data_IF_038896605388
#
_entry.id   IF_038896605388
#
_cell.length_a   1.000
_cell.length_b   1.000
_cell.length_c   1.000
_cell.angle_alpha   90.00
_cell.angle_beta   90.00
_cell.angle_gamma   90.00
#
_symmetry.space_group_name_H-M   'P 1'
#
loop_
_entity.id
_entity.type
_entity.pdbx_description
1 polymer ?
#
# COMPACT_ATOMS: atom_id res chain seq x y z
N UNK A 1 -17.76 50.22 15.84
CA UNK A 1 -17.46 48.59 15.12
C UNK A 1 -16.39 48.42 15.67
N UNK A 2 -16.61 47.05 16.47
CA UNK A 2 -14.67 46.77 17.15
C UNK A 2 -14.43 45.70 15.77
N UNK A 3 -13.30 45.86 15.75
CA UNK A 3 -12.35 44.89 14.21
C UNK A 3 -12.68 43.50 15.18
N UNK A 4 -12.42 42.62 14.24
CA UNK A 4 -12.37 41.23 14.78
C UNK A 4 -11.08 40.95 15.18
N UNK A 5 -10.85 40.39 16.07
CA UNK A 5 -9.78 39.98 16.40
C UNK A 5 -8.76 38.98 15.56
N UNK A 6 -7.47 39.25 15.78
CA UNK A 6 -7.17 37.28 14.62
C UNK A 6 -7.40 36.33 14.82
N UNK A 7 -7.80 35.10 14.60
CA UNK A 7 -8.16 33.98 14.31
C UNK A 7 -9.92 34.04 14.41
N UNK A 8 -10.26 35.24 13.80
CA UNK A 8 -11.77 35.91 13.76
C UNK A 8 -12.02 36.56 12.50
N UNK A 9 -13.46 36.59 11.97
CA UNK A 9 -13.54 37.74 10.67
C UNK A 9 -15.48 37.42 10.89
N UNK A 10 -15.85 38.64 10.03
CA UNK A 10 -16.88 39.39 10.17
C UNK A 10 -17.23 39.50 8.59
N UNK A 11 -18.01 38.69 7.93
CA UNK A 11 -18.23 38.51 6.27
C UNK A 11 -19.58 39.49 6.06
N UNK A 12 -20.00 39.53 7.78
CA UNK A 12 -21.44 40.72 7.04
C UNK A 12 -21.09 42.03 7.40
N UNK A 13 -21.90 43.21 7.14
CA UNK A 13 -21.91 44.62 7.52
C UNK A 13 -23.14 44.43 8.44
N UNK A 14 -22.63 45.28 9.65
CA UNK A 14 -23.33 45.91 10.65
C UNK A 14 -23.63 44.46 11.70
N UNK A 15 -22.64 43.58 11.77
CA UNK A 15 -22.44 42.34 12.84
C UNK A 15 -22.24 43.11 13.82
N UNK A 16 -22.24 42.64 15.22
CA UNK A 16 -21.46 42.59 16.48
C UNK A 16 -20.93 41.81 16.92
N UNK A 17 -21.11 40.44 16.33
CA UNK A 17 -20.02 39.72 16.31
C UNK A 17 -18.99 39.35 15.58
N UNK A 18 -18.04 38.50 15.75
CA UNK A 18 -17.03 38.25 14.88
C UNK A 18 -17.58 36.14 14.93
N UNK A 19 -17.23 35.77 13.63
CA UNK A 19 -17.32 34.20 13.72
C UNK A 19 -15.46 33.52 13.74
N UNK A 20 -15.60 32.69 14.35
CA UNK A 20 -14.53 31.79 14.28
C UNK A 20 -13.72 31.80 13.22
N UNK A 21 -12.61 31.64 12.28
CA UNK A 21 -12.18 30.88 11.62
C UNK A 21 -12.63 29.28 11.18
N UNK A 22 -12.93 29.06 10.46
CA UNK A 22 -13.65 27.46 10.10
C UNK A 22 -11.89 26.66 10.50
N UNK A 23 -12.14 24.85 10.86
CA UNK A 23 -11.50 24.47 10.46
C UNK A 23 -10.64 24.69 8.85
N UNK A 24 -9.27 23.81 8.95
CA UNK A 24 -8.62 24.29 7.43
C UNK A 24 -8.33 26.14 7.01
N UNK A 25 -9.06 26.52 7.60
CA UNK A 25 -8.86 28.14 7.41
C UNK A 25 -7.91 28.73 8.68
N UNK A 26 -7.84 30.04 8.50
CA UNK A 26 -6.82 31.06 9.04
C UNK A 26 -6.94 32.39 9.08
N UNK A 27 -6.92 33.54 9.76
CA UNK A 27 -7.34 34.81 10.02
C UNK A 27 -6.38 35.53 10.79
N UNK A 28 -4.82 35.87 9.85
CA UNK A 28 -3.81 36.41 10.21
C UNK A 28 -3.88 37.51 11.08
N UNK A 29 -4.57 38.49 10.65
CA UNK A 29 -4.84 39.83 10.95
C UNK A 29 -6.08 39.97 11.61
N UNK A 30 -6.02 41.55 12.33
CA UNK A 30 -7.41 42.63 12.83
C UNK A 30 -8.17 42.87 11.84
N UNK A 31 -9.57 42.93 12.06
CA UNK A 31 -10.83 43.55 11.22
C UNK A 31 -10.90 43.08 9.68
N UNK A 32 -10.42 41.49 9.45
CA UNK A 32 -10.76 40.67 8.37
C UNK A 32 -12.05 40.62 8.06
N UNK A 33 -12.77 40.33 6.79
CA UNK A 33 -13.89 40.59 6.20
C UNK A 33 -14.05 38.90 5.96
N UNK A 34 -12.91 37.86 5.60
CA UNK A 34 -13.24 36.44 5.63
C UNK A 34 -11.87 35.96 5.89
N UNK A 35 -11.68 34.69 5.97
CA UNK A 35 -10.65 33.84 6.34
C UNK A 35 -10.03 33.36 4.89
N UNK A 36 -8.68 32.80 5.47
CA UNK A 36 -7.49 32.21 4.31
C UNK A 36 -8.12 30.65 4.79
N UNK A 37 -7.96 30.10 3.34
CA UNK A 37 -7.40 28.71 3.29
C UNK A 37 -6.36 28.14 3.55
N UNK A 38 -6.07 27.01 4.29
CA UNK A 38 -4.87 26.33 4.45
C UNK A 38 -4.35 26.44 2.77
N UNK A 39 -2.83 25.75 2.50
CA UNK A 39 -2.67 25.32 1.77
C UNK A 39 -3.45 23.67 1.38
N UNK A 40 -2.73 23.47 0.08
CA UNK A 40 -3.91 22.06 -0.37
C UNK A 40 -2.96 21.01 0.46
N UNK A 41 -3.64 20.01 0.78
CA UNK A 41 -3.30 18.77 1.96
C UNK A 41 -2.95 19.10 2.91
N UNK A 42 -3.56 20.17 3.71
CA UNK A 42 -3.25 20.87 5.25
C UNK A 42 -4.62 21.13 5.61
N UNK A 43 -5.04 20.89 7.28
CA UNK A 43 -6.06 21.72 8.12
C UNK A 43 -5.64 22.17 8.97
N UNK A 44 -6.50 23.22 10.04
CA UNK A 44 -6.26 23.24 11.58
C UNK A 44 -6.79 22.44 12.31
N UNK A 45 -6.26 21.96 13.51
CA UNK A 45 -6.54 21.03 14.36
C UNK A 45 -7.35 21.97 15.19
N UNK A 46 -8.26 23.09 15.30
CA UNK A 46 -9.40 23.91 15.92
C UNK A 46 -9.74 25.20 14.75
N UNK A 47 -10.86 25.74 15.32
CA UNK A 47 -11.23 26.62 14.63
C UNK A 47 -10.56 28.04 15.42
N UNK A 48 -10.75 29.06 14.73
CA UNK A 48 -10.22 30.68 15.18
C UNK A 48 -8.28 30.21 14.97
N UNK A 49 -7.88 29.45 14.15
CA UNK A 49 -6.72 29.82 13.92
C UNK A 49 -6.09 30.83 13.58
N UNK A 50 -5.20 31.51 14.12
CA UNK A 50 -4.64 32.87 13.65
C UNK A 50 -3.05 32.96 12.22
N UNK A 51 -2.50 31.98 12.12
CA UNK A 51 -1.36 32.40 10.94
C UNK A 51 -1.79 30.65 10.54
N UNK A 52 -0.77 30.47 9.28
CA UNK A 52 -0.45 29.17 8.55
C UNK A 52 0.30 28.62 9.01
N UNK A 53 1.07 28.60 10.31
CA UNK A 53 1.91 27.69 10.65
C UNK A 53 1.07 26.57 11.88
N UNK A 54 -0.14 26.70 11.34
CA UNK A 54 -1.18 25.69 12.06
C UNK A 54 -1.63 25.24 11.01
N UNK A 55 -1.51 25.33 9.90
CA UNK A 55 -1.64 24.30 9.17
C UNK A 55 -1.04 23.09 9.20
N UNK A 56 -1.36 22.04 9.26
CA UNK A 56 -0.85 20.86 9.50
C UNK A 56 -1.15 19.41 8.12
N UNK A 57 -0.34 18.70 8.24
CA UNK A 57 -0.79 17.48 7.07
C UNK A 57 -2.25 17.24 7.26
N UNK A 58 -2.83 16.77 6.37
CA UNK A 58 -4.37 16.17 5.75
C UNK A 58 -4.27 15.55 4.64
N UNK A 59 -3.97 14.36 4.58
CA UNK A 59 -3.55 13.63 3.31
C UNK A 59 -4.87 13.58 3.00
N UNK A 60 -5.72 12.88 3.34
CA UNK A 60 -7.38 12.07 2.90
C UNK A 60 -8.20 13.58 2.33
N UNK A 61 -8.03 14.94 3.35
CA UNK A 61 -8.43 16.09 3.51
C UNK A 61 -9.66 15.96 4.07
N UNK A 62 -10.48 14.61 5.23
CA UNK A 62 -11.39 15.26 5.99
C UNK A 62 -11.49 15.70 7.25
N UNK A 63 -10.47 16.81 7.23
CA UNK A 63 -10.02 17.61 8.79
C UNK A 63 -9.84 17.36 9.46
N UNK A 64 -8.92 16.26 9.59
CA UNK A 64 -8.39 15.84 10.86
C UNK A 64 -6.83 15.44 10.41
N UNK A 65 -6.01 15.83 11.40
CA UNK A 65 -4.58 16.32 10.76
C UNK A 65 -4.04 14.61 10.77
N UNK A 66 -3.24 14.93 10.30
CA UNK A 66 -2.36 13.29 10.47
C UNK A 66 -2.21 12.84 11.36
N UNK A 67 -1.41 13.80 12.34
CA UNK A 67 -0.47 13.52 13.87
C UNK A 67 -2.06 13.08 14.49
N UNK A 68 -3.19 12.84 14.41
CA UNK A 68 -4.09 12.50 15.36
C UNK A 68 -5.65 11.57 14.18
N UNK A 69 -5.19 11.27 13.07
CA UNK A 69 -5.96 10.15 12.59
C UNK A 69 -5.03 8.89 13.02
N UNK A 70 -5.17 8.09 12.01
CA UNK A 70 -5.38 7.18 12.49
C UNK A 70 -5.57 6.04 11.24
N UNK A 71 -5.73 6.50 10.09
CA UNK A 71 -6.09 6.37 8.88
C UNK A 71 -5.58 7.66 7.62
N UNK A 72 -4.50 7.68 7.72
CA UNK A 72 -3.88 9.00 7.39
C UNK A 72 -4.46 9.22 5.67
N UNK A 73 -4.62 8.35 5.04
CA UNK A 73 -4.89 8.65 3.69
C UNK A 73 -6.49 7.92 3.31
N UNK A 74 -7.10 7.75 4.41
CA UNK A 74 -8.41 7.33 4.36
C UNK A 74 -8.80 6.38 2.81
N UNK A 75 -7.82 5.52 3.19
CA UNK A 75 -8.24 4.28 2.12
C UNK A 75 -9.11 2.78 2.99
N UNK A 76 -9.01 2.93 4.11
CA UNK A 76 -9.74 1.87 5.42
C UNK A 76 -8.94 1.04 6.15
N UNK A 77 -7.60 1.11 5.87
CA UNK A 77 -6.44 0.44 6.66
C UNK A 77 -5.54 1.10 7.48
N UNK A 78 -5.50 1.17 8.64
CA UNK A 78 -5.16 1.66 10.17
C UNK A 78 -3.69 2.09 9.88
N UNK A 79 -3.29 3.14 9.93
CA UNK A 79 -1.73 3.39 10.15
C UNK A 79 -0.82 2.16 10.60
N UNK A 80 -1.71 2.00 11.91
CA UNK A 80 -0.42 0.55 12.67
C UNK A 80 -0.04 -0.37 11.82
N UNK A 81 -0.61 -1.02 10.45
CA UNK A 81 -0.98 -2.08 9.75
C UNK A 81 -0.45 -1.56 8.15
N UNK A 82 -0.69 -0.53 7.81
CA UNK A 82 -1.04 -0.11 6.47
C UNK A 82 0.48 0.38 6.25
N UNK A 83 0.84 -0.45 5.29
CA UNK A 83 2.56 -0.04 4.56
C UNK A 83 2.71 1.33 3.58
N UNK A 84 1.41 1.80 2.97
CA UNK A 84 1.53 2.69 2.23
C UNK A 84 0.47 4.26 2.67
N UNK A 85 0.58 3.86 4.33
CA UNK A 85 -0.23 5.44 4.97
C UNK A 85 -0.15 6.61 4.51
N UNK A 86 0.31 7.16 2.93
CA UNK A 86 -0.04 8.23 2.36
C UNK A 86 0.07 8.24 0.76
N UNK A 87 -0.61 7.12 0.46
CA UNK A 87 -0.61 6.57 -0.80
C UNK A 87 -1.84 6.98 -1.65
N UNK A 88 -2.63 5.79 -2.16
CA UNK A 88 -3.74 6.42 -3.10
C UNK A 88 -4.79 6.09 -2.07
N UNK A 89 -5.73 7.42 -2.07
CA UNK A 89 -7.37 7.03 -1.54
C UNK A 89 -8.46 6.32 -1.86
N UNK A 90 -7.83 5.87 -2.99
CA UNK A 90 -8.35 4.67 -3.66
C UNK A 90 -8.07 3.08 -3.76
N UNK A 91 -8.18 2.38 -3.05
CA UNK A 91 -7.49 1.21 -2.82
C UNK A 91 -8.66 0.34 -3.44
N UNK A 92 -7.68 -0.26 -4.68
CA UNK A 92 -8.78 -0.75 -5.82
C UNK A 92 -8.43 -2.19 -6.03
N UNK A 93 -7.43 -2.78 -5.17
CA UNK A 93 -6.80 -4.45 -5.07
C UNK A 93 -6.20 -4.09 -4.04
N UNK A 94 -6.27 -5.01 -3.19
CA UNK A 94 -5.29 -4.96 -2.01
C UNK A 94 -5.18 -6.78 -1.00
N UNK A 95 -4.61 -7.39 -1.94
CA UNK A 95 -4.69 -8.96 -1.79
C UNK A 95 -4.48 -9.60 -0.11
N UNK A 96 -3.49 -8.99 0.51
CA UNK A 96 -2.63 -9.43 1.46
C UNK A 96 -2.91 -8.37 2.29
N UNK A 97 -4.03 -7.15 2.25
CA UNK A 97 -4.53 -6.72 3.22
C UNK A 97 -3.89 -5.81 4.12
N UNK A 98 -2.28 -5.31 3.47
CA UNK A 98 -1.41 -4.07 3.79
C UNK A 98 -1.56 -2.68 3.48
N UNK A 99 -2.57 -2.28 3.25
CA UNK A 99 -2.68 -0.73 2.66
C UNK A 99 -2.33 -0.90 1.11
N UNK A 100 -1.46 -1.33 0.67
CA UNK A 100 -0.97 -0.89 -0.89
C UNK A 100 -2.23 -1.07 -1.64
N UNK A 101 -2.19 -0.30 -2.95
CA UNK A 101 -2.67 -1.32 -3.81
C UNK A 101 -2.14 -1.89 -4.79
N UNK A 102 -2.27 -3.57 -4.90
CA UNK A 102 -1.75 -4.16 -5.79
C UNK A 102 -1.49 -3.75 -7.32
N UNK A 103 -2.10 -3.01 -8.39
CA UNK A 103 -2.31 -2.17 -9.45
C UNK A 103 -0.88 -1.31 -9.47
N UNK A 104 -0.41 -0.88 -8.62
CA UNK A 104 0.83 0.20 -9.06
C UNK A 104 1.62 0.89 -7.24
N UNK A 105 1.53 0.10 -6.33
CA UNK A 105 2.13 0.63 -5.42
C UNK A 105 2.72 -0.81 -4.54
N UNK A 106 2.31 -1.72 -4.63
CA UNK A 106 2.83 -2.78 -4.11
C UNK A 106 3.52 -3.65 -4.74
N UNK A 107 4.47 -4.22 -4.62
CA UNK A 107 5.53 -5.11 -5.50
C UNK A 107 5.72 -6.49 -5.23
N UNK A 108 4.90 -6.86 -4.19
CA UNK A 108 4.64 -7.87 -3.77
C UNK A 108 3.26 -8.91 -2.94
N UNK A 109 2.69 -8.70 -4.27
CA UNK A 109 0.52 -8.21 -4.10
C UNK A 109 0.29 -9.47 -2.79
N UNK A 110 0.74 -10.69 -2.58
CA UNK A 110 0.63 -11.40 -1.61
C UNK A 110 1.41 -11.42 0.06
N UNK A 111 2.34 -10.95 -0.19
CA UNK A 111 3.64 -10.84 0.82
C UNK A 111 4.30 -12.24 1.18
N UNK A 112 4.61 -12.79 0.16
CA UNK A 112 5.11 -14.04 0.50
C UNK A 112 6.97 -13.68 0.41
N UNK A 113 7.37 -12.51 0.04
CA UNK A 113 8.66 -12.37 0.34
C UNK A 113 9.31 -12.19 -1.25
N UNK A 114 8.63 -13.17 -2.23
CA UNK A 114 8.81 -12.87 -3.85
C UNK A 114 8.13 -11.83 -4.38
N UNK A 115 9.02 -10.96 -4.74
CA UNK A 115 8.26 -10.13 -6.16
C UNK A 115 7.35 -10.10 -7.14
N UNK A 116 6.25 -9.37 -7.13
CA UNK A 116 5.57 -9.96 -8.12
C UNK A 116 6.27 -10.25 -9.71
N UNK A 117 7.39 -9.45 -9.93
CA UNK A 117 8.38 -9.34 -11.49
C UNK A 117 9.26 -10.72 -11.16
N UNK A 118 9.12 -11.92 -9.78
CA UNK A 118 9.78 -13.05 -10.70
C UNK A 118 8.89 -14.02 -9.47
N UNK A 119 7.84 -13.74 -9.58
CA UNK A 119 6.17 -14.86 -8.66
C UNK A 119 5.50 -15.19 -10.13
N UNK A 120 5.63 -16.08 -9.95
CA UNK A 120 4.29 -17.08 -11.41
C UNK A 120 3.02 -16.95 -10.81
N UNK A 121 3.00 -16.57 -9.19
CA UNK A 121 1.45 -16.45 -8.84
C UNK A 121 1.59 -15.39 -7.91
N UNK A 122 1.49 -14.42 -8.30
CA UNK A 122 1.75 -12.85 -7.55
C UNK A 122 0.60 -12.57 -6.28
N UNK A 123 -0.37 -13.51 -6.52
CA UNK A 123 -1.71 -13.88 -5.39
C UNK A 123 -2.42 -14.60 -4.79
N UNK A 124 -0.97 -15.69 -4.89
CA UNK A 124 -1.63 -16.62 -3.65
C UNK A 124 0.07 -17.14 -2.86
N UNK A 125 0.08 -16.25 -2.18
CA UNK A 125 1.71 -16.56 -0.85
C UNK A 125 1.83 -17.95 -0.60
N UNK A 126 1.36 -19.07 -1.65
CA UNK A 126 1.82 -20.46 -0.85
C UNK A 126 2.12 -20.78 -2.02
N UNK A 127 2.58 -20.55 -2.97
CA UNK A 127 2.94 -20.70 -4.74
C UNK A 127 3.81 -19.57 -5.22
N UNK A 128 4.88 -19.54 -5.76
CA UNK A 128 5.48 -18.69 -6.47
C UNK A 128 6.98 -18.81 -7.70
N UNK A 129 6.73 -20.57 -8.15
CA UNK A 129 7.04 -20.85 -9.10
C UNK A 129 6.54 -22.29 -9.60
N UNK A 130 6.55 -21.82 -10.96
CA UNK A 130 5.79 -23.05 -12.05
C UNK A 130 6.72 -23.00 -13.19
N UNK A 131 7.29 -24.46 -12.47
CA UNK A 131 8.55 -24.82 -13.29
C UNK A 131 8.57 -25.37 -14.83
N UNK A 132 6.93 -26.16 -14.97
CA UNK A 132 6.81 -26.63 -16.22
C UNK A 132 5.75 -25.48 -16.96
N UNK A 133 5.26 -24.74 -16.28
CA UNK A 133 4.42 -23.54 -16.78
C UNK A 133 2.81 -23.75 -17.44
N UNK A 134 2.18 -24.96 -16.60
CA UNK A 134 1.06 -25.75 -16.93
C UNK A 134 -0.07 -24.59 -15.54
N UNK A 135 0.25 -24.22 -15.04
CA UNK A 135 -0.25 -23.01 -13.84
C UNK A 135 -0.91 -23.47 -13.37
N UNK A 136 -0.30 -24.64 -12.75
CA UNK A 136 0.07 -25.36 -11.33
C UNK A 136 1.28 -25.07 -10.50
N UNK A 137 1.28 -24.34 -9.76
CA UNK A 137 2.48 -23.82 -8.95
C UNK A 137 2.68 -25.37 -7.86
N UNK A 138 4.50 -24.99 -8.28
CA UNK A 138 5.50 -26.35 -7.59
C UNK A 138 4.88 -27.25 -6.73
N UNK A 139 4.21 -26.07 -5.73
CA UNK A 139 3.85 -26.57 -3.89
C UNK A 139 2.42 -27.50 -4.07
N UNK A 140 1.71 -27.28 -5.13
CA UNK A 140 0.65 -27.96 -5.16
C UNK A 140 0.72 -28.82 -6.35
N UNK A 141 1.45 -29.01 -7.93
CA UNK A 141 2.13 -29.79 -8.47
C UNK A 141 2.11 -31.46 -8.14
N UNK A 142 2.42 -32.35 -8.78
CA UNK A 142 2.66 -33.79 -8.49
C UNK A 142 3.78 -34.55 -9.49
N UNK A 143 4.15 -33.46 -10.38
CA UNK A 143 4.81 -33.37 -11.55
C UNK A 143 5.46 -32.01 -11.88
N UNK A 144 5.93 -31.59 -10.85
CA UNK A 144 6.68 -30.22 -11.82
C UNK A 144 7.49 -29.74 -12.52
N UNK A 145 7.80 -30.75 -13.12
CA UNK A 145 8.70 -30.37 -14.38
C UNK A 145 8.07 -31.13 -16.21
N UNK A 146 6.81 -31.46 -15.39
CA UNK A 146 5.81 -32.31 -16.80
C UNK A 146 6.39 -33.15 -17.88
N UNK A 147 7.70 -33.84 -16.93
CA UNK A 147 8.23 -34.94 -18.15
C UNK A 147 7.27 -36.49 -17.89
N UNK A 148 5.48 -36.53 -16.99
CA UNK A 148 4.75 -37.44 -16.55
C UNK A 148 5.93 -38.71 -15.65
N UNK A 149 6.93 -38.11 -14.95
CA UNK A 149 7.08 -39.06 -13.96
C UNK A 149 6.37 -38.09 -12.72
N UNK A 150 5.70 -38.35 -11.67
CA UNK A 150 5.49 -37.80 -10.67
C UNK A 150 6.77 -37.66 -9.53
N UNK A 151 7.01 -36.22 -8.55
CA UNK A 151 7.83 -36.03 -8.03
C UNK A 151 8.38 -37.01 -6.81
N UNK A 152 7.25 -37.93 -6.78
CA UNK A 152 7.60 -39.35 -5.72
C UNK A 152 8.15 -40.19 -6.05
N UNK A 153 8.34 -40.10 -7.38
CA UNK A 153 8.83 -41.08 -8.52
C UNK A 153 9.91 -40.61 -8.93
N UNK A 154 10.38 -39.37 -9.05
CA UNK A 154 11.50 -38.90 -9.96
C UNK A 154 12.74 -38.55 -8.54
N UNK A 155 13.85 -38.38 -9.24
CA UNK A 155 15.25 -38.41 -8.30
C UNK A 155 15.11 -36.49 -8.69
N UNK A 156 14.96 -36.17 -9.77
CA UNK A 156 14.95 -34.84 -10.60
C UNK A 156 13.66 -34.09 -10.76
N UNK A 157 13.01 -34.02 -9.89
CA UNK A 157 11.63 -33.36 -9.89
C UNK A 157 11.37 -31.86 -10.91
N UNK A 158 12.67 -31.39 -10.86
CA UNK A 158 12.58 -29.92 -11.70
C UNK A 158 13.16 -30.00 -13.73
N UNK A 159 13.88 -30.88 -13.58
CA UNK A 159 14.23 -30.84 -14.86
C UNK A 159 14.38 -32.17 -15.55
N UNK A 160 13.12 -31.56 -16.60
CA UNK A 160 12.32 -32.79 -17.58
C UNK A 160 13.22 -33.49 -18.20
N UNK A 161 14.81 -33.12 -18.58
CA UNK A 161 15.11 -34.16 -19.08
C UNK A 161 15.87 -35.38 -18.28
N UNK A 162 15.77 -35.60 -16.80
CA UNK A 162 16.26 -36.36 -16.12
C UNK A 162 15.05 -37.10 -14.84
N UNK A 163 15.28 -37.99 -14.49
CA UNK A 163 14.68 -38.66 -13.77
C UNK A 163 15.18 -39.53 -13.14
N UNK A 164 16.25 -40.25 -13.11
CA UNK A 164 16.84 -41.14 -12.60
C UNK A 164 18.47 -41.37 -12.47
N UNK A 165 18.55 -41.41 -11.01
CA UNK A 165 20.56 -41.30 -10.95
C UNK A 165 20.42 -42.69 -10.01
N UNK A 166 21.42 -43.72 -10.83
CA UNK A 166 21.75 -45.01 -10.85
C UNK A 166 22.75 -45.52 -10.19
N UNK A 167 23.44 -44.44 -9.45
CA UNK A 167 24.54 -44.81 -9.12
C UNK A 167 24.51 -43.68 -7.64
N UNK A 168 23.80 -42.87 -7.36
CA UNK A 168 23.60 -41.63 -6.76
C UNK A 168 24.52 -40.51 -6.66
N UNK A 169 25.22 -40.49 -7.45
CA UNK A 169 26.31 -39.01 -7.43
C UNK A 169 26.03 -37.63 -7.59
N UNK A 170 24.40 -37.71 -8.04
CA UNK A 170 23.76 -36.17 -8.13
C UNK A 170 24.01 -35.98 -9.76
N UNK A 171 24.16 -36.65 -10.84
CA UNK A 171 24.49 -36.66 -12.26
C UNK A 171 23.02 -37.53 -12.47
N UNK A 172 22.24 -37.11 -13.25
CA UNK A 172 20.83 -38.27 -13.95
C UNK A 172 21.49 -38.39 -15.13
N UNK A 173 21.26 -40.06 -15.37
CA UNK A 173 21.67 -40.94 -15.98
C UNK A 173 21.68 -40.69 -17.41
N UNK A 174 20.77 -39.72 -18.04
CA UNK A 174 20.94 -38.90 -19.47
C UNK A 174 22.15 -37.85 -19.76
N UNK A 175 22.62 -37.54 -18.66
CA UNK A 175 23.79 -36.60 -18.50
C UNK A 175 24.86 -37.40 -18.02
N UNK A 176 24.86 -38.80 -17.39
CA UNK A 176 26.34 -39.06 -17.16
C UNK A 176 26.49 -40.01 -17.32
N UNK A 177 28.31 -40.35 -18.01
CA UNK A 177 28.59 -40.75 -18.44
C UNK A 177 29.19 -42.56 -18.10
N UNK A 178 28.77 -42.68 -16.77
CA UNK A 178 29.24 -43.52 -15.81
C UNK A 178 28.31 -43.67 -14.99
N UNK A 179 27.08 -44.51 -15.48
CA UNK A 179 25.67 -44.52 -14.87
C UNK A 179 25.79 -45.94 -13.81
N UNK A 180 26.94 -46.42 -13.44
CA UNK A 180 27.59 -47.83 -12.31
C UNK A 180 28.28 -47.83 -11.52
#
# INVERSE_FOLDING_TARGET
QTACAAGTYQSLIGQTSCDDADSGYYVSTTGQSSQTQCPVGETTITTGSTAVNQCLPDFDGDNTVDDLDTDDDGDGVLDSIDQCMTADLNLTADNDGDGCDDADEDTDDDNDGILDVNDAFPLDSSESVDTDGDGTGDNADTDDDGDNIPDADDTFPLDPSESVDTDNDGTGDDADTDDD
#
